data_IF_647122928810
#
_entry.id   IF_647122928810
#
_cell.length_a   1.000
_cell.length_b   1.000
_cell.length_c   1.000
_cell.angle_alpha   90.00
_cell.angle_beta   90.00
_cell.angle_gamma   90.00
#
_symmetry.space_group_name_H-M   'P 1'
#
loop_
_entity.id
_entity.type
_entity.pdbx_description
1 polymer ?
#
# COMPACT_ATOMS: atom_id res chain seq x y z
N UNK A 1 -3.82 -13.20 12.85
CA UNK A 1 -5.25 -12.81 12.24
C UNK A 1 -4.65 -12.06 12.00
N UNK A 2 -4.33 -11.60 10.36
CA UNK A 2 -4.05 -10.26 9.85
C UNK A 2 -5.41 -9.74 9.32
N UNK A 3 -6.46 -9.02 10.22
CA UNK A 3 -7.39 -8.47 9.18
C UNK A 3 -6.93 -7.41 8.73
N UNK A 4 -6.79 -7.49 7.44
CA UNK A 4 -6.50 -6.10 6.22
C UNK A 4 -7.46 -5.23 5.70
N UNK A 5 -8.13 -4.82 6.84
CA UNK A 5 -9.37 -4.55 6.78
C UNK A 5 -9.35 -2.89 6.36
N UNK A 6 -9.06 -2.35 5.44
CA UNK A 6 -9.00 -1.07 5.13
C UNK A 6 -10.52 0.00 5.38
N UNK A 7 -10.14 0.50 6.06
CA UNK A 7 -11.09 1.92 6.85
C UNK A 7 -12.04 2.36 5.38
N UNK A 8 -13.04 2.38 5.62
CA UNK A 8 -14.25 3.15 4.71
C UNK A 8 -13.54 4.24 4.32
N UNK A 9 -13.06 5.31 4.76
CA UNK A 9 -12.61 6.34 4.22
C UNK A 9 -11.31 6.07 3.38
N UNK A 10 -10.34 5.61 3.55
CA UNK A 10 -9.37 5.09 2.52
C UNK A 10 -9.95 4.12 1.78
N UNK A 11 -11.14 3.28 1.41
CA UNK A 11 -11.59 2.80 0.50
C UNK A 11 -12.44 3.62 -0.50
N UNK A 12 -13.24 4.68 0.33
CA UNK A 12 -13.74 5.62 -0.79
C UNK A 12 -13.01 6.35 -1.49
N UNK A 13 -11.80 7.04 -0.23
CA UNK A 13 -10.54 7.83 -1.55
C UNK A 13 -10.24 6.96 -2.49
N UNK A 14 -9.58 5.96 -2.52
CA UNK A 14 -9.09 4.62 -3.57
C UNK A 14 -9.92 4.71 -4.15
N UNK A 15 -11.60 4.61 -4.14
CA UNK A 15 -12.44 4.53 -5.49
C UNK A 15 -12.94 5.43 -6.10
N UNK A 16 -12.62 6.94 -5.62
CA UNK A 16 -12.50 7.87 -6.02
C UNK A 16 -11.41 8.61 -7.13
N UNK A 17 -9.91 7.24 -7.23
CA UNK A 17 -9.35 7.68 -7.55
C UNK A 17 -7.90 8.25 -6.94
N UNK A 18 -8.15 8.48 -5.49
CA UNK A 18 -6.72 8.93 -5.20
C UNK A 18 -5.97 7.49 -4.81
N UNK A 19 -4.54 7.90 -4.98
CA UNK A 19 -3.55 6.89 -4.38
C UNK A 19 -3.63 6.04 -3.01
N UNK A 20 -3.59 4.96 -2.76
CA UNK A 20 -3.86 4.38 -1.77
C UNK A 20 -2.95 5.22 -0.54
N UNK A 21 -1.93 5.12 -0.95
CA UNK A 21 -0.87 5.90 0.07
C UNK A 21 -0.78 7.01 0.57
N UNK A 22 -1.75 8.04 -0.28
CA UNK A 22 -2.26 9.27 -0.02
C UNK A 22 -3.60 9.50 0.73
N UNK A 23 -4.21 7.96 0.40
CA UNK A 23 -5.31 8.06 1.22
C UNK A 23 -5.38 7.58 2.92
N UNK A 24 -4.18 6.54 2.93
CA UNK A 24 -3.81 6.57 4.26
C UNK A 24 -3.03 7.54 5.18
N UNK A 25 -1.93 8.15 4.59
CA UNK A 25 -1.66 9.22 4.86
C UNK A 25 -2.81 10.40 5.52
N UNK A 26 -3.57 10.77 4.66
CA UNK A 26 -4.74 11.97 4.68
C UNK A 26 -5.73 10.95 6.39
N UNK A 27 -6.00 10.23 5.68
CA UNK A 27 -7.21 9.07 7.01
C UNK A 27 -6.17 8.82 8.10
N UNK A 28 -5.19 9.23 8.12
CA UNK A 28 -4.43 8.89 9.71
C UNK A 28 -3.63 10.32 10.31
N UNK A 29 -3.83 11.47 9.29
CA UNK A 29 -3.15 12.98 9.50
C UNK A 29 -2.04 13.47 9.39
N UNK A 30 -1.48 12.46 8.89
CA UNK A 30 0.07 12.79 8.13
C UNK A 30 0.07 13.85 7.18
N UNK A 31 1.25 14.76 7.64
CA UNK A 31 1.50 15.69 6.22
C UNK A 31 2.87 14.80 5.19
N UNK A 32 2.66 15.11 4.43
CA UNK A 32 3.86 14.57 3.35
C UNK A 32 5.24 14.75 3.51
N UNK A 33 5.48 15.78 4.59
CA UNK A 33 6.67 16.05 5.54
C UNK A 33 6.65 14.98 7.01
N UNK A 34 5.82 14.62 7.26
CA UNK A 34 5.77 13.72 8.15
C UNK A 34 5.85 12.49 7.87
N UNK A 35 5.32 11.98 6.79
CA UNK A 35 5.72 10.75 6.20
C UNK A 35 6.65 11.08 5.55
N UNK A 36 7.73 11.93 5.24
CA UNK A 36 8.92 11.81 4.91
C UNK A 36 10.06 11.45 5.90
N UNK A 37 9.44 12.15 7.21
CA UNK A 37 10.38 12.22 8.25
C UNK A 37 10.59 11.47 9.07
N UNK A 38 9.23 10.00 8.48
CA UNK A 38 8.80 8.84 9.67
C UNK A 38 9.66 7.48 8.62
N UNK A 39 8.74 7.63 7.28
CA UNK A 39 9.71 6.59 6.70
C UNK A 39 11.56 6.70 5.95
N UNK A 40 11.81 8.23 6.38
CA UNK A 40 13.07 8.19 6.22
C UNK A 40 13.35 8.49 4.32
N UNK A 41 12.41 9.15 3.54
CA UNK A 41 12.30 9.04 2.03
C UNK A 41 12.12 10.66 2.27
N UNK A 42 12.35 10.87 0.73
CA UNK A 42 12.36 12.44 0.21
C UNK A 42 10.84 12.54 0.21
N UNK A 43 10.28 13.82 0.52
CA UNK A 43 9.02 13.99 0.16
C UNK A 43 8.79 14.28 -1.21
N UNK A 44 9.15 14.72 -1.87
CA UNK A 44 9.25 14.84 -3.63
C UNK A 44 9.27 12.83 -3.70
N UNK A 45 10.07 12.33 -3.56
CA UNK A 45 10.14 10.94 -3.58
C UNK A 45 8.19 10.23 -2.87
N UNK A 46 7.63 10.48 -1.97
CA UNK A 46 6.43 10.16 -1.78
C UNK A 46 5.35 10.90 -3.13
N UNK A 47 5.73 12.10 -3.15
CA UNK A 47 4.88 12.67 -4.18
C UNK A 47 4.91 12.09 -5.43
N UNK A 48 5.84 11.64 -5.69
CA UNK A 48 6.20 10.55 -7.08
C UNK A 48 5.56 9.44 -6.65
N UNK A 49 5.43 8.83 -6.03
CA UNK A 49 4.49 7.60 -5.66
C UNK A 49 3.11 7.72 -5.19
N UNK A 50 2.84 8.56 -4.86
CA UNK A 50 1.21 9.50 -4.88
C UNK A 50 0.66 9.96 -6.27
N UNK A 51 1.58 9.93 -7.05
CA UNK A 51 0.89 10.40 -8.68
C UNK A 51 1.32 8.90 -9.62
N UNK A 52 1.71 8.01 -8.80
CA UNK A 52 1.93 6.75 -9.47
C UNK A 52 2.73 6.22 -10.49
N UNK A 53 3.76 7.40 -10.65
CA UNK A 53 5.32 6.71 -10.80
C UNK A 53 5.94 5.36 -9.94
N UNK A 54 6.36 4.81 -10.55
CA UNK A 54 6.92 3.78 -10.28
C UNK A 54 7.98 3.49 -9.33
N UNK A 55 8.16 2.56 -8.13
CA UNK A 55 8.81 2.64 -7.27
C UNK A 55 8.99 1.32 -7.09
N UNK A 56 9.99 0.93 -6.09
CA UNK A 56 10.78 -0.44 -5.45
C UNK A 56 9.90 -0.77 -4.56
N UNK A 57 9.99 -2.11 -4.20
CA UNK A 57 9.34 -2.81 -2.73
C UNK A 57 9.67 -2.08 -1.44
N UNK A 58 11.12 -1.86 -1.75
CA UNK A 58 11.98 -1.22 -0.32
C UNK A 58 11.17 0.11 -0.01
N UNK A 59 10.78 0.45 -1.08
CA UNK A 59 10.18 2.09 -0.84
C UNK A 59 8.29 2.03 -0.39
N UNK A 60 7.59 1.22 -0.52
CA UNK A 60 6.76 0.23 -0.29
C UNK A 60 6.66 0.27 1.63
N UNK A 61 7.84 -0.97 1.49
CA UNK A 61 7.66 -1.20 3.13
C UNK A 61 8.02 -0.36 3.86
N UNK A 62 8.63 0.67 3.80
CA UNK A 62 9.41 2.14 4.82
C UNK A 62 8.23 2.57 4.65
N UNK A 63 7.35 2.85 4.03
CA UNK A 63 6.02 3.62 3.73
C UNK A 63 5.08 2.78 5.28
N UNK A 64 4.66 1.40 4.84
CA UNK A 64 3.96 0.44 5.23
C UNK A 64 4.42 0.75 6.64
N UNK A 65 5.87 0.46 7.28
CA UNK A 65 5.94 0.51 8.27
C UNK A 65 5.78 1.74 9.13
N UNK A 66 6.14 2.77 8.40
CA UNK A 66 5.84 4.54 9.10
C UNK A 66 4.63 4.32 9.56
N UNK A 67 3.70 4.03 8.36
CA UNK A 67 1.76 4.43 8.62
C UNK A 67 1.46 2.96 9.85
N UNK A 68 2.40 2.23 10.30
CA UNK A 68 1.73 0.84 11.02
C UNK A 68 0.82 -0.22 10.66
N UNK A 69 0.74 -0.16 9.15
CA UNK A 69 0.00 -0.79 8.72
C UNK A 69 0.78 -2.49 8.50
N UNK A 70 -0.40 -3.10 8.07
CA UNK A 70 0.16 -4.60 7.71
C UNK A 70 0.99 -4.52 6.40
N UNK A 71 2.00 -5.22 6.47
CA UNK A 71 2.69 -5.72 5.00
C UNK A 71 1.89 -6.62 3.78
N UNK A 72 1.29 -6.06 2.95
CA UNK A 72 0.75 -6.46 2.01
C UNK A 72 0.00 -5.44 1.54
N UNK A 73 -0.94 -4.93 2.17
CA UNK A 73 -2.09 -3.64 2.40
C UNK A 73 -1.69 -2.42 1.02
N UNK A 74 -0.11 -2.16 0.78
CA UNK A 74 0.13 -1.50 -0.36
C UNK A 74 0.81 -2.34 -1.60
N UNK A 75 0.88 -3.64 -1.49
CA UNK A 75 0.70 -4.14 -2.80
C UNK A 75 -0.28 -4.46 -3.69
N UNK A 76 -0.13 -3.81 -5.08
CA UNK A 76 -0.68 -3.78 -6.30
C UNK A 76 -1.43 -5.27 -6.50
N UNK A 77 -3.16 -5.39 -6.23
CA UNK A 77 -3.59 -6.40 -6.68
C UNK A 77 -2.99 -7.28 -7.94
N UNK A 78 -2.30 -6.68 -9.19
CA UNK A 78 -1.70 -6.97 -9.68
C UNK A 78 -0.17 -7.87 -9.72
N UNK A 79 0.26 -8.05 -8.08
CA UNK A 79 1.26 -8.79 -7.82
C UNK A 79 0.72 -10.49 -7.34
N UNK A 80 -0.58 -10.64 -7.98
CA UNK A 80 -0.90 -12.07 -8.11
C UNK A 80 -1.05 -12.45 -9.02
N UNK A 81 -0.14 -12.89 -9.95
CA UNK A 81 0.53 -13.06 -11.04
C UNK A 81 1.89 -14.25 -10.97
N UNK A 82 2.15 -14.43 -10.12
CA UNK A 82 3.41 -15.18 -9.85
C UNK A 82 2.82 -16.49 -8.23
N UNK A 83 1.77 -16.59 -7.90
CA UNK A 83 0.96 -17.99 -6.96
C UNK A 83 0.22 -18.96 -7.79
N UNK A 84 -0.34 -18.77 -8.72
CA UNK A 84 -0.48 -20.07 -9.81
C UNK A 84 0.63 -20.60 -9.92
N UNK A 85 0.52 -21.74 -9.17
CA UNK A 85 1.49 -23.00 -9.41
C UNK A 85 1.65 -24.10 -8.57
N UNK A 86 1.32 -23.72 -7.36
CA UNK A 86 0.39 -25.29 -5.94
C UNK A 86 -0.97 -24.75 -5.40
N UNK A 87 -1.09 -26.31 -5.46
CA UNK A 87 -2.52 -27.05 -4.72
C UNK A 87 -3.69 -26.36 -5.79
N UNK A 88 -4.06 -26.88 -7.05
CA UNK A 88 -5.05 -27.40 -7.85
C UNK A 88 -4.99 -28.46 -8.18
N UNK A 89 -4.60 -29.58 -7.85
CA UNK A 89 -4.65 -31.38 -8.11
C UNK A 89 -5.45 -32.07 -7.25
N UNK A 90 -6.24 -32.40 -6.16
CA UNK A 90 -6.92 -32.80 -5.33
C UNK A 90 -8.11 -32.41 -4.90
N UNK A 91 -8.84 -31.68 -6.22
CA UNK A 91 -10.49 -31.73 -5.37
C UNK A 91 -11.09 -32.42 -6.34
N UNK A 92 -10.63 -33.20 -8.01
CA UNK A 92 -11.29 -34.35 -8.75
C UNK A 92 -10.89 -35.31 -9.14
N UNK A 93 -11.00 -36.24 -8.10
CA UNK A 93 -10.94 -37.39 -7.88
C UNK A 93 -11.61 -38.23 -7.00
#
# INVERSE_FOLDING_TARGET
>A
MNDLRIPETVLTAVSEGTHIIRAYREHLGYSIEDLAVTSGLAAEEIQNMESGMRYNKGYRDRITRSLSLPAGILEPASAISTLRDECVSELFR
#
